data_IF_891071570061
#
_entry.id   IF_891071570061
#
_cell.length_a   1.000
_cell.length_b   1.000
_cell.length_c   1.000
_cell.angle_alpha   90.00
_cell.angle_beta   90.00
_cell.angle_gamma   90.00
#
_symmetry.space_group_name_H-M   'P 1'
#
loop_
_entity.id
_entity.type
_entity.pdbx_description
1 polymer ?
#
# COMPACT_ATOMS: atom_id res chain seq x y z
N UNK A 1 -16.79 -5.30 -12.91
CA UNK A 1 -16.07 -4.93 -11.40
C UNK A 1 -14.68 -6.30 -11.01
N UNK A 2 -13.50 -5.02 -11.17
CA UNK A 2 -12.59 -6.24 -11.17
C UNK A 2 -11.78 -6.30 -9.48
N UNK A 3 -11.83 -7.67 -8.94
CA UNK A 3 -11.08 -7.43 -7.46
C UNK A 3 -9.70 -7.66 -7.82
N UNK A 4 -9.24 -6.51 -6.82
CA UNK A 4 -7.89 -6.56 -6.44
C UNK A 4 -7.65 -6.76 -5.12
N UNK A 5 -6.32 -7.03 -5.39
CA UNK A 5 -5.05 -7.83 -4.36
C UNK A 5 -4.41 -7.07 -4.28
N UNK A 6 -3.62 -6.87 -2.63
CA UNK A 6 -2.37 -5.55 -2.85
C UNK A 6 -1.42 -6.31 -1.76
N UNK A 7 -0.23 -6.72 -2.69
CA UNK A 7 0.79 -6.61 -1.63
C UNK A 7 1.76 -5.92 -1.40
N UNK A 8 2.16 -5.56 -0.40
CA UNK A 8 2.49 -4.68 0.41
C UNK A 8 4.22 -5.23 1.16
N UNK A 9 5.06 -4.17 1.07
CA UNK A 9 6.32 -4.89 1.74
C UNK A 9 5.86 -4.75 3.26
N UNK A 10 6.42 -5.98 3.48
CA UNK A 10 6.60 -5.72 5.40
C UNK A 10 6.93 -5.02 6.08
N UNK A 11 8.49 -4.47 5.99
CA UNK A 11 9.09 -3.76 6.17
C UNK A 11 8.27 -2.40 6.87
N UNK A 12 8.07 -1.61 5.27
CA UNK A 12 7.03 -0.67 5.38
C UNK A 12 6.27 -0.42 5.90
N UNK A 13 5.64 -1.85 5.90
CA UNK A 13 4.31 -2.04 6.25
C UNK A 13 4.19 -1.19 7.97
N UNK A 14 5.39 -1.60 8.69
CA UNK A 14 5.15 -1.17 10.14
C UNK A 14 5.53 -0.18 10.47
N UNK A 15 6.41 0.16 9.55
CA UNK A 15 6.67 1.79 9.44
C UNK A 15 5.83 2.84 8.68
N UNK A 16 5.05 2.59 8.52
CA UNK A 16 4.00 3.94 8.03
C UNK A 16 4.11 3.17 6.11
N UNK A 17 3.54 2.80 5.39
CA UNK A 17 3.45 3.43 4.19
C UNK A 17 4.14 4.68 2.95
N UNK A 18 5.05 4.97 3.44
CA UNK A 18 5.64 6.07 2.77
C UNK A 18 5.08 7.00 2.31
N UNK A 19 5.18 7.84 3.58
CA UNK A 19 4.08 9.41 3.92
C UNK A 19 3.69 9.68 4.91
N UNK A 20 3.03 8.63 5.54
CA UNK A 20 1.77 9.22 6.65
C UNK A 20 1.79 8.31 8.13
N UNK A 21 2.27 7.31 8.43
CA UNK A 21 2.11 5.76 9.08
C UNK A 21 1.11 5.90 8.69
N UNK A 22 0.40 5.73 7.62
CA UNK A 22 -0.69 4.99 6.95
C UNK A 22 -0.55 4.29 5.41
N UNK A 23 -1.70 3.19 5.47
CA UNK A 23 -2.04 2.41 3.69
C UNK A 23 -2.65 3.49 2.69
N UNK A 24 -2.39 4.69 3.26
CA UNK A 24 -3.62 5.57 1.98
C UNK A 24 -2.90 5.77 0.35
N UNK A 25 -1.96 5.43 0.80
CA UNK A 25 -1.23 5.54 -0.89
C UNK A 25 -1.98 4.92 -2.35
N UNK A 26 -2.04 3.29 -1.37
CA UNK A 26 -2.86 2.64 -2.67
C UNK A 26 -4.29 3.06 -2.81
N UNK A 27 -4.91 3.28 -2.02
CA UNK A 27 -6.90 3.51 -1.91
C UNK A 27 -7.05 4.91 -2.92
N UNK A 28 -5.54 6.09 -2.24
CA UNK A 28 -5.61 7.12 -3.13
C UNK A 28 -5.33 7.12 -4.65
N UNK A 29 -4.01 6.05 -4.89
CA UNK A 29 -4.13 6.09 -6.11
C UNK A 29 -5.42 5.48 -7.05
N UNK A 30 -5.91 4.47 -6.70
CA UNK A 30 -7.28 4.41 -7.21
C UNK A 30 -8.08 5.54 -7.31
N UNK A 31 -8.41 6.07 -5.97
CA UNK A 31 -9.39 7.41 -5.78
C UNK A 31 -8.61 8.35 -7.05
N UNK A 32 -7.64 8.75 -7.05
CA UNK A 32 -7.04 9.74 -8.22
C UNK A 32 -7.18 9.08 -9.14
N UNK A 33 -7.24 7.83 -9.52
CA UNK A 33 -7.15 7.76 -11.40
C UNK A 33 -5.15 7.66 -11.36
N UNK A 34 -4.54 7.53 -10.85
CA UNK A 34 -2.58 7.19 -10.73
C UNK A 34 -2.32 6.30 -10.72
N UNK A 35 -1.16 6.07 -11.30
CA UNK A 35 -0.04 5.32 -11.14
C UNK A 35 -0.71 3.55 -11.80
N UNK A 36 -0.34 2.68 -11.86
CA UNK A 36 -1.22 1.06 -12.38
C UNK A 36 -2.29 1.02 -12.04
N UNK A 37 -2.31 1.18 -10.20
CA UNK A 37 -3.10 0.85 -10.22
C UNK A 37 -4.88 1.52 -10.42
N UNK A 38 -4.49 2.82 -10.60
CA UNK A 38 -5.49 3.83 -11.22
C UNK A 38 -5.79 3.28 -12.71
N UNK A 39 -5.22 2.75 -13.24
CA UNK A 39 -5.54 2.38 -14.89
C UNK A 39 -6.58 1.28 -14.89
N UNK A 40 -7.07 0.59 -13.56
CA UNK A 40 -8.30 -0.26 -13.59
C UNK A 40 -9.37 0.59 -12.99
N UNK A 41 -9.77 1.18 -14.16
CA UNK A 41 -10.96 2.15 -13.74
C UNK A 41 -12.64 1.28 -13.05
N UNK A 42 -12.47 0.07 -13.56
CA UNK A 42 -13.30 -0.37 -12.29
C UNK A 42 -12.75 -1.57 -11.59
N UNK A 43 -11.80 -1.47 -10.61
CA UNK A 43 -10.77 -1.96 -9.75
C UNK A 43 -11.05 -1.98 -8.45
N UNK A 44 -11.48 -2.94 -7.49
CA UNK A 44 -12.21 -2.76 -6.14
C UNK A 44 -10.67 -3.26 -5.19
N UNK A 45 -10.00 -2.80 -4.46
CA UNK A 45 -9.18 -3.53 -3.43
C UNK A 45 -10.02 -4.11 -2.97
N UNK A 46 -10.00 -5.56 -2.81
CA UNK A 46 -10.93 -6.62 -2.11
C UNK A 46 -9.87 -7.01 -0.82
N UNK A 47 -8.44 -7.09 -1.32
CA UNK A 47 -7.44 -7.59 -0.18
C UNK A 47 -6.31 -6.75 -0.14
N UNK A 48 -5.75 -6.18 1.34
CA UNK A 48 -4.54 -5.32 1.40
C UNK A 48 -3.75 -6.07 2.46
N UNK A 49 -2.50 -6.82 2.18
CA UNK A 49 -1.72 -7.55 2.85
C UNK A 49 -0.38 -7.51 2.91
N UNK A 50 0.03 -7.63 4.18
CA UNK A 50 1.86 -7.10 4.11
C UNK A 50 3.02 -8.66 3.30
N UNK A 51 3.61 -8.32 2.93
CA UNK A 51 4.38 -9.92 1.87
C UNK A 51 4.73 -10.30 3.44
N UNK A 52 4.77 -11.52 3.27
CA UNK A 52 5.56 -12.81 4.61
C UNK A 52 7.03 -12.42 5.40
N UNK A 53 7.87 -11.13 4.98
CA UNK A 53 9.24 -11.04 4.89
C UNK A 53 9.68 -11.42 4.21
N UNK A 54 11.28 -10.91 4.09
CA UNK A 54 12.56 -11.22 3.47
C UNK A 54 13.30 -12.26 3.83
N UNK A 55 13.57 -13.01 3.34
CA UNK A 55 13.97 -13.34 1.69
C UNK A 55 12.97 -14.03 0.97
N UNK A 56 11.85 -12.90 1.16
CA UNK A 56 10.01 -13.87 0.82
C UNK A 56 10.29 -14.95 -0.67
N UNK A 57 9.96 -15.79 -0.10
CA UNK A 57 9.23 -16.93 -0.86
C UNK A 57 7.84 -17.27 -0.77
N UNK A 58 7.38 -16.91 0.47
CA UNK A 58 6.29 -17.17 0.76
C UNK A 58 4.79 -16.47 -0.06
N UNK A 59 5.22 -15.03 -1.13
CA UNK A 59 4.75 -14.43 -1.37
C UNK A 59 3.66 -14.95 -2.59
N UNK A 60 3.96 -16.44 -3.24
CA UNK A 60 2.77 -17.07 -4.22
C UNK A 60 1.82 -17.67 -3.33
N UNK A 61 1.94 -18.13 -2.14
CA UNK A 61 1.03 -19.14 -0.66
C UNK A 61 0.20 -17.50 -0.12
N UNK A 62 0.83 -16.63 0.15
CA UNK A 62 -0.15 -15.18 0.43
C UNK A 62 -0.89 -14.80 -0.89
N UNK A 63 -0.40 -15.27 -2.02
CA UNK A 63 -1.43 -14.76 -3.15
C UNK A 63 -2.95 -16.07 -3.51
N UNK A 64 -2.30 -17.27 -3.50
CA UNK A 64 -2.97 -18.26 -3.27
C UNK A 64 -4.42 -17.72 -1.88
N UNK A 65 -3.77 -17.63 -0.57
CA UNK A 65 -4.47 -17.17 0.18
C UNK A 65 -5.53 -16.03 -0.36
N UNK A 66 -5.11 -14.99 -0.81
CA UNK A 66 -6.12 -13.78 -1.35
C UNK A 66 -6.84 -14.31 -2.56
N UNK A 67 -6.44 -15.52 -3.18
CA UNK A 67 -7.20 -16.12 -4.24
C UNK A 67 -8.70 -16.56 -3.93
N UNK A 68 -8.05 -17.44 -2.59
CA UNK A 68 -8.97 -18.45 -1.87
C UNK A 68 -9.84 -17.63 -1.03
N UNK A 69 -9.75 -16.82 -0.52
CA UNK A 69 -10.52 -16.05 0.63
C UNK A 69 -11.57 -14.78 -0.21
N UNK A 70 -10.12 -13.95 -0.95
CA UNK A 70 -10.74 -12.51 -1.37
C UNK A 70 -11.03 -12.32 -2.66
N UNK A 71 -11.43 -13.83 -3.13
CA UNK A 71 -11.76 -13.97 -4.99
C UNK A 71 -10.70 -12.79 -5.85
N UNK A 72 -9.24 -12.79 -5.28
CA UNK A 72 -8.73 -11.58 -6.23
C UNK A 72 -8.46 -12.16 -7.88
N UNK A 73 -8.93 -11.16 -8.45
CA UNK A 73 -8.50 -10.82 -10.12
C UNK A 73 -7.50 -10.62 -10.49
N UNK A 74 -7.04 -9.40 -9.80
CA UNK A 74 -5.72 -8.69 -10.58
C UNK A 74 -4.62 -8.65 -9.14
N UNK A 75 -3.55 -9.24 -9.20
CA UNK A 75 -3.01 -8.70 -7.80
C UNK A 75 -2.14 -6.94 -8.06
N UNK A 76 -1.88 -6.78 -7.10
CA UNK A 76 -0.45 -5.17 -7.60
C UNK A 76 0.78 -5.25 -6.37
N UNK A 77 1.27 -5.74 -6.79
CA UNK A 77 2.56 -5.20 -5.92
C UNK A 77 2.65 -4.04 -5.41
N UNK A 78 2.71 -3.42 -4.54
CA UNK A 78 2.59 -1.92 -3.94
C UNK A 78 4.11 -1.62 -4.08
N UNK A 79 4.22 -0.14 -4.52
CA UNK A 79 4.94 0.66 -5.10
C UNK A 79 6.30 0.53 -4.34
N UNK A 80 5.88 0.44 -2.55
CA UNK A 80 6.72 0.42 -1.57
C UNK A 80 7.98 -1.01 -1.15
N UNK A 81 7.09 -1.56 -2.38
CA UNK A 81 8.28 -3.18 -2.75
C UNK A 81 9.34 -2.52 -3.28
N UNK A 82 9.51 -1.69 -4.57
CA UNK A 82 10.42 -1.18 -5.34
C UNK A 82 11.10 -0.07 -4.71
N UNK A 83 10.58 0.71 -4.04
CA UNK A 83 11.62 2.08 -3.22
C UNK A 83 12.96 1.22 -2.90
N UNK A 84 14.34 2.26 -3.02
CA UNK A 84 15.72 1.93 -2.94
C UNK A 84 15.74 0.85 -2.06
N UNK A 85 15.70 0.01 -2.78
CA UNK A 85 16.64 -1.33 -2.31
C UNK A 85 15.71 -2.67 -1.70
N UNK A 86 14.41 -2.53 -1.18
CA UNK A 86 13.80 -3.22 -0.54
C UNK A 86 13.14 -4.66 -1.04
N UNK A 87 13.45 -5.09 -2.05
CA UNK A 87 12.80 -6.19 -2.34
C UNK A 87 13.24 -6.46 -3.81
N UNK A 88 14.98 -7.31 -3.89
CA UNK A 88 15.39 -7.95 -4.83
C UNK A 88 14.96 -8.36 -5.62
N UNK A 89 13.52 -9.10 -5.47
CA UNK A 89 13.01 -10.59 -6.20
C UNK A 89 11.20 -10.04 -6.40
N UNK A 90 10.83 -8.79 -6.05
CA UNK A 90 9.83 -8.47 -6.42
C UNK A 90 9.66 -8.25 -7.89
N UNK A 91 9.94 -8.39 -9.20
CA UNK A 91 9.51 -8.70 -10.28
C UNK A 91 9.39 -9.86 -10.32
N UNK A 92 10.26 -10.59 -10.20
CA UNK A 92 10.29 -11.96 -10.08
C UNK A 92 9.31 -12.81 -9.43
N UNK A 93 8.87 -12.19 -8.40
CA UNK A 93 7.71 -12.58 -7.29
C UNK A 93 6.60 -12.53 -8.29
N UNK A 94 6.42 -11.65 -9.05
CA UNK A 94 5.06 -11.20 -9.72
C UNK A 94 4.76 -11.63 -11.11
N UNK A 95 6.15 -12.27 -11.93
CA UNK A 95 5.67 -13.04 -12.80
C UNK A 95 5.28 -14.81 -12.27
N UNK A 96 6.35 -14.84 -11.36
CA UNK A 96 5.57 -16.35 -10.26
C UNK A 96 4.18 -16.77 -10.23
N UNK A 97 3.89 -15.73 -9.42
CA UNK A 97 2.56 -15.17 -9.67
C UNK A 97 1.46 -15.21 -10.79
N UNK A 98 1.65 -15.07 -11.32
CA UNK A 98 1.06 -14.66 -12.50
C UNK A 98 1.22 -15.99 -13.51
N UNK A 99 2.73 -16.74 -13.30
CA UNK A 99 2.82 -18.12 -14.17
C UNK A 99 1.76 -19.05 -12.76
N UNK A 100 1.73 -19.17 -11.80
CA UNK A 100 1.20 -20.17 -10.70
C UNK A 100 -0.43 -19.77 -10.87
N UNK A 101 -0.83 -18.77 -11.34
CA UNK A 101 -2.79 -18.40 -11.53
C UNK A 101 -3.53 -18.21 -12.85
N UNK A 102 -2.41 -17.64 -13.50
CA UNK A 102 -3.17 -17.11 -14.58
C UNK A 102 -3.15 -15.86 -14.68
N UNK A 103 -3.12 -14.83 -13.73
CA UNK A 103 -3.71 -13.79 -13.51
C UNK A 103 -2.72 -12.56 -13.46
N UNK A 104 -3.11 -11.96 -13.77
CA UNK A 104 -2.00 -10.21 -14.43
C UNK A 104 -1.96 -9.83 -12.72
N UNK A 105 -0.35 -9.37 -12.81
CA UNK A 105 0.01 -8.94 -11.88
C UNK A 105 0.86 -7.39 -12.08
N UNK A 106 -0.05 -6.25 -11.25
CA UNK A 106 0.55 -5.11 -11.71
C UNK A 106 1.88 -4.52 -10.46
N UNK A 107 3.09 -3.92 -11.16
CA UNK A 107 4.22 -3.86 -10.54
C UNK A 107 4.43 -2.42 -10.49
N UNK A 108 3.90 -2.00 -8.90
CA UNK A 108 3.78 -0.77 -8.75
C UNK A 108 2.25 -0.57 -8.43
N UNK A 109 2.02 0.42 -7.49
CA UNK A 109 0.06 1.18 -6.73
C UNK A 109 0.21 2.41 -7.48
N UNK A 110 0.69 3.48 -6.83
CA UNK A 110 0.84 4.82 -7.72
C UNK A 110 1.90 4.93 -7.99
N UNK A 111 3.20 4.34 -8.19
CA UNK A 111 4.31 4.77 -8.57
C UNK A 111 4.67 3.36 -9.50
N UNK A 112 4.74 3.46 -10.81
CA UNK A 112 5.61 1.81 -11.66
C UNK A 112 6.72 1.60 -10.48
N UNK A 113 6.93 0.87 -10.79
CA UNK A 113 8.35 -0.09 -10.54
C UNK A 113 9.57 0.42 -11.13
N UNK A 114 9.77 0.58 -11.91
CA UNK A 114 10.96 1.20 -12.68
C UNK A 114 11.09 2.48 -12.18
N UNK A 115 10.19 3.27 -11.79
CA UNK A 115 10.17 4.68 -11.54
C UNK A 115 10.22 4.90 -9.66
N UNK A 116 9.67 3.91 -9.50
CA UNK A 116 10.04 3.50 -7.59
C UNK A 116 11.44 3.24 -7.20
N UNK A 117 12.61 2.80 -7.81
CA UNK A 117 13.67 2.37 -7.82
C UNK A 117 14.69 2.91 -6.98
N UNK A 118 14.18 4.33 -7.59
CA UNK A 118 15.10 5.62 -6.83
C UNK A 118 14.84 6.36 -5.30
N UNK A 119 13.38 5.69 -5.04
CA UNK A 119 12.33 6.77 -4.31
C UNK A 119 12.96 5.70 -2.64
N UNK A 120 13.07 6.49 -1.73
CA UNK A 120 13.49 5.72 -0.07
C UNK A 120 12.02 6.18 0.57
N UNK A 121 11.49 7.43 0.31
CA UNK A 121 10.03 7.21 1.00
C UNK A 121 9.25 8.45 0.39
N UNK A 122 7.93 8.23 -0.11
CA UNK A 122 7.02 9.12 -0.47
C UNK A 122 6.55 10.05 0.50
N UNK A 123 6.86 10.74 0.51
CA UNK A 123 5.93 11.87 1.65
C UNK A 123 5.41 12.74 0.58
N UNK A 124 3.41 12.42 0.85
CA UNK A 124 2.87 13.39 0.03
C UNK A 124 2.51 14.27 1.25
N UNK A 125 2.13 15.52 0.86
CA UNK A 125 1.18 15.94 2.09
C UNK A 125 -0.70 15.87 1.13
N UNK A 126 -1.40 15.13 2.09
CA UNK A 126 -2.63 15.37 1.47
C UNK A 126 -3.17 16.45 2.12
N UNK A 127 -3.78 17.69 1.50
CA UNK A 127 -4.37 18.74 1.95
C UNK A 127 -5.38 18.43 2.53
N UNK A 128 -5.38 18.98 3.29
CA UNK A 128 -6.61 19.31 4.80
C UNK A 128 -6.17 18.71 5.58
N UNK A 129 -4.82 17.41 5.51
CA UNK A 129 -4.89 16.81 6.78
C UNK A 129 -3.96 17.55 7.55
N UNK A 130 -3.98 18.02 8.69
CA UNK A 130 -3.42 18.66 9.92
C UNK A 130 -1.65 18.28 9.74
N UNK A 131 -0.66 18.32 10.23
CA UNK A 131 0.47 17.98 10.66
C UNK A 131 0.61 17.47 11.88
N UNK A 132 1.19 16.49 11.90
CA UNK A 132 1.16 15.52 13.08
C UNK A 132 1.67 16.49 14.70
N UNK A 133 2.51 17.49 14.65
CA UNK A 133 2.56 18.29 15.79
C UNK A 133 1.34 19.45 16.03
N UNK A 134 0.13 19.36 14.49
CA UNK A 134 -0.54 20.51 14.86
C UNK A 134 -2.15 19.30 15.27
N UNK A 135 -2.01 18.08 14.67
CA UNK A 135 -2.77 17.46 15.87
C UNK A 135 -2.86 17.46 17.31
N UNK A 136 -1.61 16.92 17.50
CA UNK A 136 -0.76 17.22 19.23
C UNK A 136 -1.74 18.71 19.45
N UNK A 137 -1.32 19.67 18.83
CA UNK A 137 -2.20 20.87 19.21
C UNK A 137 -3.26 20.79 19.65
N UNK A 138 -4.07 20.47 18.64
CA UNK A 138 -5.69 20.47 18.50
C UNK A 138 -6.05 19.50 19.52
N UNK A 139 -5.69 18.14 19.67
CA UNK A 139 -6.18 17.31 20.96
C UNK A 139 -5.39 18.18 22.11
N UNK A 140 -4.16 18.54 22.40
CA UNK A 140 -4.23 18.94 23.52
C UNK A 140 -4.92 20.30 24.07
N UNK A 141 -5.62 21.10 23.14
CA UNK A 141 -6.70 22.44 23.43
C UNK A 141 -7.65 21.53 23.91
N UNK A 142 -8.08 20.04 23.58
CA UNK A 142 -9.28 20.05 23.33
C UNK A 142 -9.49 18.89 25.09
N UNK A 143 -8.35 18.29 25.18
CA UNK A 143 -8.32 18.02 26.91
C UNK A 143 -8.37 19.08 27.63
N UNK A 144 -7.54 20.49 27.19
CA UNK A 144 -7.72 21.53 28.57
C UNK A 144 -9.42 21.97 28.16
N UNK A 145 -9.81 22.12 26.95
CA UNK A 145 -11.90 21.95 27.09
C UNK A 145 -12.66 21.45 27.57
N UNK A 146 -12.01 20.45 27.87
CA UNK A 146 -12.64 19.39 28.54
C UNK A 146 -13.01 19.06 29.97
N UNK A 147 -11.11 19.88 30.41
CA UNK A 147 -10.83 19.97 32.00
C UNK A 147 -11.59 21.57 31.97
N UNK A 148 -12.08 22.68 31.68
CA UNK A 148 -13.16 23.43 31.83
C UNK A 148 -14.71 23.53 32.03
N UNK A 149 -15.32 22.62 31.56
CA UNK A 149 -16.12 22.24 31.20
C UNK A 149 -16.66 21.16 31.94
N UNK A 150 -15.94 20.66 32.95
CA UNK A 150 -16.31 20.12 34.20
C UNK A 150 -15.67 20.53 35.78
N UNK A 151 -15.56 21.64 35.29
CA UNK A 151 -15.25 22.83 36.52
C UNK A 151 -16.19 23.61 36.75
#
# INVERSE_FOLDING_TARGET
>A
MVRVGIIGCRHYWYRGCPGFHSHILCFQAQGEQKGPLGRLREGRIVSLRPCPGCPGDRMVELAADMLARDYVQVFALASCLFFAGHCPRGEQLGKKIEAAFGLPVLLGTYVAADKAAGLRSVRRAVPGIPSAPECLRRLGNLSYWYSLLRG
#
